data_IF_563314421170
#
_entry.id   IF_563314421170
#
_cell.length_a   1.000
_cell.length_b   1.000
_cell.length_c   1.000
_cell.angle_alpha   90.00
_cell.angle_beta   90.00
_cell.angle_gamma   90.00
#
_symmetry.space_group_name_H-M   'P 1'
#
loop_
_entity.id
_entity.type
_entity.pdbx_description
1 polymer ?
#
# COMPACT_ATOMS: atom_id res chain seq x y z
N UNK A 1 -11.88 -15.96 19.51
CA UNK A 1 -12.03 -17.23 18.43
C UNK A 1 -11.83 -16.00 17.22
N UNK A 2 -11.18 -15.97 16.24
CA UNK A 2 -10.90 -14.23 15.26
C UNK A 2 -12.17 -14.49 14.58
N UNK A 3 -12.77 -13.36 13.86
CA UNK A 3 -13.71 -13.47 13.17
C UNK A 3 -13.45 -13.51 11.63
N UNK A 4 -13.86 -14.19 11.08
CA UNK A 4 -13.75 -14.20 9.47
C UNK A 4 -13.71 -13.41 8.61
N UNK A 5 -14.29 -12.15 8.60
CA UNK A 5 -14.10 -10.87 8.00
C UNK A 5 -12.47 -10.11 8.28
N UNK A 6 -11.99 -10.51 9.64
CA UNK A 6 -10.94 -10.07 9.93
C UNK A 6 -9.97 -10.62 9.92
N UNK A 7 -9.65 -11.89 9.63
CA UNK A 7 -8.94 -13.25 8.33
C UNK A 7 -8.84 -12.72 7.49
N UNK A 8 -10.15 -12.52 6.00
CA UNK A 8 -10.17 -11.91 4.94
C UNK A 8 -9.68 -10.63 4.65
N UNK A 9 -9.87 -9.60 5.16
CA UNK A 9 -9.12 -8.30 5.85
C UNK A 9 -8.04 -8.67 5.62
N UNK A 10 -7.35 -9.38 6.32
CA UNK A 10 -5.10 -9.88 6.90
C UNK A 10 -5.27 -10.38 4.97
N UNK A 11 -5.58 -11.12 4.57
CA UNK A 11 -5.61 -11.73 3.51
C UNK A 11 -5.04 -10.14 2.08
N UNK A 12 -6.08 -9.58 2.21
CA UNK A 12 -6.33 -8.27 1.23
C UNK A 12 -5.14 -8.02 1.56
N UNK A 13 -4.91 -7.16 2.76
CA UNK A 13 -3.84 -6.06 3.26
C UNK A 13 -2.50 -7.04 2.53
N UNK A 14 -2.12 -8.18 3.13
CA UNK A 14 -1.01 -8.90 2.58
C UNK A 14 -0.77 -9.41 1.32
N UNK A 15 -1.92 -9.42 0.39
CA UNK A 15 -2.08 -9.44 -0.87
C UNK A 15 -1.41 -8.34 -1.70
N UNK A 16 -1.99 -6.64 -0.96
CA UNK A 16 -1.58 -5.29 -1.04
C UNK A 16 -0.40 -5.16 -1.10
N UNK A 17 0.10 -5.64 0.31
CA UNK A 17 1.55 -5.16 0.65
C UNK A 17 2.21 -6.17 -0.56
N UNK A 18 2.11 -7.17 -0.79
CA UNK A 18 3.09 -8.24 -1.89
C UNK A 18 2.82 -7.36 -3.33
N UNK A 19 1.73 -6.85 -3.75
CA UNK A 19 1.60 -5.75 -4.98
C UNK A 19 2.67 -4.79 -4.78
N UNK A 20 2.54 -4.00 -3.78
CA UNK A 20 2.92 -2.40 -3.64
C UNK A 20 4.53 -2.91 -3.49
N UNK A 21 5.23 -3.90 -2.62
CA UNK A 21 6.38 -4.62 -2.75
C UNK A 21 7.19 -4.86 -3.75
N UNK A 22 6.25 -5.66 -5.08
CA UNK A 22 6.80 -5.90 -6.37
C UNK A 22 6.98 -4.98 -7.38
N UNK A 23 5.86 -3.61 -7.00
CA UNK A 23 5.96 -2.39 -7.95
C UNK A 23 7.19 -1.52 -7.20
N UNK A 24 8.07 -1.62 -6.33
CA UNK A 24 8.88 -0.60 -5.85
C UNK A 24 9.76 -1.19 -6.13
N UNK A 25 9.98 -2.88 -5.95
CA UNK A 25 11.10 -3.32 -6.74
C UNK A 25 11.27 -3.27 -8.31
N UNK A 26 10.21 -3.37 -9.15
CA UNK A 26 10.06 -2.79 -10.75
C UNK A 26 10.37 -1.71 -10.92
N UNK A 27 10.07 -0.53 -9.66
CA UNK A 27 10.12 0.74 -10.18
C UNK A 27 12.12 1.10 -9.75
N UNK A 28 12.18 0.37 -8.75
CA UNK A 28 14.08 0.46 -8.37
C UNK A 28 14.97 0.19 -9.65
N UNK A 29 14.41 -1.04 -9.90
CA UNK A 29 15.35 -1.60 -11.18
C UNK A 29 14.86 -0.62 -12.39
N UNK A 30 13.80 0.08 -12.61
CA UNK A 30 13.53 0.59 -13.87
C UNK A 30 14.28 2.45 -13.61
N UNK A 31 14.04 2.27 -11.98
CA UNK A 31 14.67 4.03 -11.62
C UNK A 31 16.19 3.75 -11.86
N UNK A 32 17.05 2.86 -11.67
CA UNK A 32 18.22 2.67 -11.83
C UNK A 32 18.42 2.27 -13.45
N UNK A 33 17.83 1.43 -13.97
CA UNK A 33 18.15 1.52 -15.74
C UNK A 33 17.55 3.09 -16.22
N UNK A 34 16.56 3.76 -15.88
CA UNK A 34 16.50 5.26 -16.63
C UNK A 34 16.97 5.89 -15.60
N UNK A 35 17.80 6.33 -14.81
CA UNK A 35 18.60 7.43 -13.94
C UNK A 35 16.77 8.29 -13.27
N UNK A 36 15.79 7.58 -13.48
CA UNK A 36 14.68 8.49 -12.90
C UNK A 36 14.99 8.44 -11.44
N UNK A 37 13.95 9.89 -11.02
CA UNK A 37 14.27 9.86 -9.80
C UNK A 37 13.37 8.51 -8.65
N UNK A 38 13.64 8.53 -7.45
CA UNK A 38 13.42 6.97 -6.61
C UNK A 38 12.46 7.52 -5.66
N UNK A 39 11.60 7.05 -6.92
CA UNK A 39 9.56 6.88 -6.75
C UNK A 39 9.36 5.92 -5.65
N UNK A 40 10.22 4.94 -5.86
CA UNK A 40 9.96 3.89 -5.12
C UNK A 40 9.85 4.12 -3.86
N UNK A 41 10.69 5.08 -2.84
CA UNK A 41 10.39 5.58 -1.59
C UNK A 41 8.57 5.50 -1.43
N UNK A 42 7.93 6.27 -2.11
CA UNK A 42 6.81 6.20 -2.00
C UNK A 42 6.13 5.12 -1.88
N UNK A 43 6.21 3.69 -2.59
CA UNK A 43 5.34 2.55 -2.24
C UNK A 43 5.84 1.67 -1.48
N UNK A 44 7.34 2.11 -0.79
CA UNK A 44 7.62 1.61 0.41
C UNK A 44 7.14 2.17 1.47
N UNK A 45 6.88 3.65 1.54
CA UNK A 45 5.79 4.18 2.23
C UNK A 45 4.47 3.91 2.68
N UNK A 46 3.79 3.52 1.59
CA UNK A 46 2.15 2.99 1.34
C UNK A 46 2.09 1.85 1.91
N UNK A 47 3.54 0.87 1.95
CA UNK A 47 3.42 -0.69 2.47
C UNK A 47 3.34 -0.58 3.96
N UNK A 48 4.10 0.89 4.28
CA UNK A 48 4.28 0.54 5.80
C UNK A 48 2.80 1.30 6.65
N UNK A 49 1.75 1.98 5.73
CA UNK A 49 0.89 2.52 5.76
C UNK A 49 -0.32 1.35 6.39
N UNK A 50 -0.57 0.56 5.24
CA UNK A 50 -0.86 -0.85 4.79
C UNK A 50 -0.43 -1.70 6.28
N UNK A 51 0.67 -1.82 6.26
CA UNK A 51 1.39 -3.19 7.65
C UNK A 51 1.07 -1.89 9.15
N UNK A 52 0.46 -1.19 8.95
CA UNK A 52 0.12 -0.43 10.33
C UNK A 52 -1.28 -0.63 10.47
N UNK A 53 -2.06 0.03 9.72
CA UNK A 53 -3.48 -0.47 9.62
C UNK A 53 -4.07 -2.16 9.91
N UNK A 54 -3.37 -3.12 9.51
CA UNK A 54 -3.31 -4.42 9.27
C UNK A 54 -3.39 -4.84 10.62
N UNK A 55 -1.90 -4.37 11.30
CA UNK A 55 -1.80 -4.39 12.68
C UNK A 55 -2.85 -4.19 14.02
N UNK A 56 -2.93 -2.81 13.94
CA UNK A 56 -4.32 -2.37 14.63
C UNK A 56 -5.84 -3.32 14.79
N UNK A 57 -5.72 -3.59 13.54
CA UNK A 57 -6.94 -4.54 13.29
C UNK A 57 -6.55 -6.04 13.97
N UNK A 58 -5.85 -6.22 13.91
CA UNK A 58 -5.91 -7.75 14.36
C UNK A 58 -5.21 -7.75 15.76
N UNK A 59 -4.81 -6.75 16.47
CA UNK A 59 -4.66 -6.84 17.35
C UNK A 59 -5.97 -6.39 18.29
N UNK A 60 -7.04 -5.44 17.43
CA UNK A 60 -8.54 -5.30 18.37
C UNK A 60 -8.76 -6.38 18.30
N UNK A 61 -8.85 -7.71 17.35
CA UNK A 61 -9.57 -8.86 17.41
C UNK A 61 -9.27 -9.80 18.85
N UNK A 62 -7.91 -9.72 18.27
CA UNK A 62 -7.35 -10.55 20.20
C UNK A 62 -7.49 -10.40 21.48
N UNK A 63 -7.02 -8.93 21.66
CA UNK A 63 -7.44 -8.34 22.97
C UNK A 63 -8.15 -7.60 23.08
N UNK A 64 -9.47 -7.95 22.71
CA UNK A 64 -11.04 -6.98 22.60
C UNK A 64 -10.94 -6.82 24.42
N UNK A 65 -10.53 -5.17 24.79
CA UNK A 65 -10.40 -4.88 25.80
C UNK A 65 -9.29 -3.99 26.16
N UNK A 66 -8.17 -3.75 25.40
CA UNK A 66 -7.07 -3.17 25.48
C UNK A 66 -7.47 -1.90 24.72
N UNK A 67 -7.74 -1.17 25.45
CA UNK A 67 -8.77 0.10 24.33
C UNK A 67 -7.78 0.88 23.33
N UNK A 68 -7.93 0.59 22.02
CA UNK A 68 -8.02 1.02 21.06
C UNK A 68 -9.20 1.55 20.64
N UNK A 69 -9.54 3.02 21.71
CA UNK A 69 -10.20 3.57 21.22
C UNK A 69 -10.37 4.51 19.83
N UNK A 70 -9.22 4.14 19.42
CA UNK A 70 -8.55 4.22 17.97
C UNK A 70 -8.46 3.25 17.12
N UNK A 71 -8.72 2.45 17.06
CA UNK A 71 -9.66 0.94 16.58
C UNK A 71 -9.62 1.41 15.07
N UNK A 72 -10.47 1.92 15.10
CA UNK A 72 -11.18 2.67 13.72
C UNK A 72 -10.35 3.47 12.74
N UNK A 73 -8.94 3.93 13.22
CA UNK A 73 -8.11 4.66 12.20
C UNK A 73 -7.57 3.50 11.70
N UNK A 74 -7.79 1.94 11.59
CA UNK A 74 -7.16 1.15 10.86
C UNK A 74 -7.22 1.11 9.23
N UNK A 75 -8.62 1.85 9.01
CA UNK A 75 -9.45 2.22 8.10
C UNK A 75 -8.46 3.72 7.15
N UNK A 76 -8.62 4.31 7.26
CA UNK A 76 -7.97 5.75 7.27
C UNK A 76 -6.35 5.23 6.89
N UNK A 77 -5.86 4.59 7.53
CA UNK A 77 -4.38 4.28 7.23
C UNK A 77 -4.02 3.47 5.96
N UNK A 78 -5.30 2.56 6.54
CA UNK A 78 -5.42 1.45 4.90
C UNK A 78 -5.30 2.90 3.52
N UNK A 79 -6.44 3.43 3.82
CA UNK A 79 -6.70 4.54 2.96
C UNK A 79 -5.88 5.04 2.19
N UNK A 80 -5.12 5.83 3.75
CA UNK A 80 -4.11 6.71 3.09
C UNK A 80 -2.77 5.69 2.50
N UNK A 81 -2.18 4.71 2.91
CA UNK A 81 -1.65 3.52 2.06
C UNK A 81 -1.85 3.46 0.62
N UNK A 82 -2.87 3.04 0.56
CA UNK A 82 -3.68 2.67 -1.01
C UNK A 82 -3.63 4.28 -1.88
N UNK A 83 -3.84 5.29 -1.06
CA UNK A 83 -3.96 6.56 -2.18
C UNK A 83 -2.35 6.84 -2.49
N UNK A 84 -1.53 7.13 -1.01
CA UNK A 84 -0.31 7.00 -1.65
C UNK A 84 0.29 6.48 -2.77
N UNK A 85 0.13 4.49 -2.69
CA UNK A 85 0.22 3.98 -3.74
C UNK A 85 -0.39 4.72 -5.52
N UNK A 86 -1.48 4.44 -5.21
CA UNK A 86 -2.65 5.11 -6.65
C UNK A 86 -1.96 6.44 -7.19
N UNK A 87 -1.35 7.71 -6.48
CA UNK A 87 -0.57 8.84 -7.01
C UNK A 87 0.30 8.25 -7.33
N UNK A 88 1.16 7.34 -6.62
CA UNK A 88 2.75 6.97 -7.34
C UNK A 88 2.49 6.22 -8.36
N UNK A 89 1.68 5.49 -8.62
CA UNK A 89 1.36 4.57 -9.31
C UNK A 89 0.99 5.77 -10.99
N UNK A 90 0.11 5.94 -10.85
CA UNK A 90 -0.24 7.22 -11.74
C UNK A 90 0.63 8.52 -11.81
N UNK A 91 0.83 8.57 -10.98
CA UNK A 91 2.87 9.34 -11.48
C UNK A 91 4.34 8.86 -11.72
N UNK A 92 4.38 8.07 -11.46
CA UNK A 92 5.18 7.18 -12.18
C UNK A 92 4.89 6.76 -13.28
N UNK A 93 4.01 5.77 -13.48
CA UNK A 93 3.35 5.58 -14.84
C UNK A 93 2.70 5.82 -15.94
N UNK A 94 1.99 7.15 -15.44
CA UNK A 94 1.03 7.85 -15.87
C UNK A 94 1.63 8.54 -17.59
N UNK A 95 3.15 8.50 -17.41
CA UNK A 95 3.63 8.90 -18.93
C UNK A 95 3.94 8.44 -19.62
N UNK A 96 3.93 6.87 -19.42
CA UNK A 96 3.79 5.93 -20.09
C UNK A 96 2.69 6.37 -21.47
N UNK A 97 1.59 6.27 -20.96
CA UNK A 97 0.52 6.81 -21.21
C UNK A 97 0.32 7.73 -22.17
N UNK A 98 0.81 8.80 -21.66
CA UNK A 98 0.99 10.61 -22.22
C UNK A 98 2.18 9.83 -23.82
N UNK A 99 3.02 9.26 -23.61
CA UNK A 99 4.37 9.30 -24.47
C UNK A 99 3.87 8.14 -25.44
N UNK A 100 3.09 6.80 -25.60
CA UNK A 100 2.18 6.21 -25.78
C UNK A 100 0.88 7.09 -26.93
N UNK A 101 0.18 8.20 -26.46
CA UNK A 101 -0.60 9.12 -26.80
C UNK A 101 0.00 9.28 -28.14
N UNK A 102 1.57 10.28 -28.00
CA UNK A 102 1.96 11.43 -28.66
C UNK A 102 2.81 10.56 -29.90
N UNK A 103 2.75 8.84 -29.83
CA UNK A 103 3.11 8.01 -30.93
C UNK A 103 2.10 7.83 -32.38
N UNK A 104 0.79 8.19 -31.70
CA UNK A 104 -0.10 7.61 -32.61
C UNK A 104 -0.82 8.64 -33.25
#
# INVERSE_FOLDING_TARGET
>A
MIPIPTIAWAVVAVALMAVFYALARFSEELGEALRIRPYYISYYAAALFLFIGIQIRLFDAVANGLAFEYAYWHEALVAIGVTIALITTIIYWGWILSDYQKMK
#
